data_IF_425207732017
#
_entry.id   IF_425207732017
#
_cell.length_a   1.000
_cell.length_b   1.000
_cell.length_c   1.000
_cell.angle_alpha   90.00
_cell.angle_beta   90.00
_cell.angle_gamma   90.00
#
_symmetry.space_group_name_H-M   'P 1'
#
loop_
_entity.id
_entity.type
_entity.pdbx_description
1 polymer ?
#
# COMPACT_ATOMS: atom_id res chain seq x y z
N UNK A 1 20.98 1.63 -11.83
CA UNK A 1 20.54 2.50 -10.58
C UNK A 1 18.97 1.34 -10.70
N UNK A 2 18.71 0.95 -9.72
CA UNK A 2 17.00 0.73 -9.55
C UNK A 2 16.11 1.48 -8.27
N UNK A 3 15.02 1.47 -8.85
CA UNK A 3 14.31 2.72 -8.42
C UNK A 3 13.20 1.79 -7.53
N UNK A 4 12.70 1.87 -6.62
CA UNK A 4 11.74 1.14 -6.00
C UNK A 4 10.35 1.76 -6.34
N UNK A 5 9.43 0.86 -7.13
CA UNK A 5 8.59 1.38 -7.64
C UNK A 5 7.20 0.40 -7.77
N UNK A 6 6.02 1.03 -6.95
CA UNK A 6 4.85 0.22 -6.94
C UNK A 6 4.00 -0.24 -8.38
N UNK A 7 3.50 -1.08 -8.77
CA UNK A 7 2.97 -1.69 -10.10
C UNK A 7 1.91 -0.01 -10.48
N UNK A 8 1.27 0.54 -9.97
CA UNK A 8 0.96 1.91 -10.22
C UNK A 8 2.20 3.30 -10.65
N UNK A 9 3.13 3.27 -10.47
CA UNK A 9 3.92 4.10 -10.96
C UNK A 9 4.65 3.55 -12.08
N UNK A 10 4.49 2.46 -12.99
CA UNK A 10 5.56 1.92 -13.82
C UNK A 10 5.53 2.88 -14.96
N UNK A 11 4.01 3.78 -15.44
CA UNK A 11 3.66 4.64 -16.21
C UNK A 11 4.80 5.48 -16.29
N UNK A 12 5.05 6.11 -14.98
CA UNK A 12 6.12 7.56 -14.45
C UNK A 12 7.38 7.14 -15.11
N UNK A 13 7.82 5.73 -14.93
CA UNK A 13 9.11 5.48 -14.55
C UNK A 13 9.62 5.37 -16.31
N UNK A 14 8.54 4.72 -17.55
CA UNK A 14 8.50 5.15 -18.48
C UNK A 14 8.97 6.01 -19.60
N UNK A 15 8.07 7.14 -18.86
CA UNK A 15 8.05 8.43 -19.05
C UNK A 15 9.77 8.84 -18.58
N UNK A 16 10.30 9.08 -17.42
CA UNK A 16 11.61 9.43 -17.42
C UNK A 16 12.83 8.54 -18.19
N UNK A 17 12.54 7.08 -18.63
CA UNK A 17 13.12 5.93 -19.70
C UNK A 17 13.57 6.54 -20.90
N UNK A 18 12.42 7.67 -21.72
CA UNK A 18 12.01 7.98 -22.90
C UNK A 18 13.13 9.26 -22.67
N UNK A 19 12.70 10.59 -21.76
CA UNK A 19 13.29 11.45 -21.19
C UNK A 19 14.70 11.30 -21.41
N UNK A 20 15.45 10.00 -20.48
CA UNK A 20 16.71 10.00 -20.88
C UNK A 20 17.37 9.39 -21.78
N UNK A 21 16.51 8.27 -22.56
CA UNK A 21 17.16 8.01 -24.05
C UNK A 21 16.93 9.21 -24.62
N UNK A 22 15.68 10.11 -25.45
CA UNK A 22 16.55 11.27 -25.52
C UNK A 22 17.60 12.71 -25.59
N UNK A 23 17.63 12.27 -23.73
CA UNK A 23 18.63 13.42 -23.64
C UNK A 23 19.83 12.66 -24.12
N UNK A 24 19.94 11.44 -23.84
CA UNK A 24 21.67 10.97 -24.19
C UNK A 24 21.69 10.81 -25.79
N UNK A 25 20.51 10.53 -26.58
CA UNK A 25 20.69 10.96 -27.89
C UNK A 25 21.00 12.36 -28.69
N UNK A 26 20.41 13.16 -28.07
CA UNK A 26 20.74 14.91 -28.00
C UNK A 26 21.94 15.68 -28.16
N UNK A 27 22.52 14.93 -27.07
CA UNK A 27 23.44 15.26 -25.85
C UNK A 27 24.65 14.89 -26.15
N UNK A 28 24.86 13.46 -24.84
CA UNK A 28 25.74 12.63 -24.46
C UNK A 28 24.78 12.02 -23.78
N UNK A 29 25.95 10.54 -23.84
CA UNK A 29 25.25 9.80 -23.16
C UNK A 29 25.87 9.70 -21.48
N UNK A 30 25.45 10.85 -20.41
CA UNK A 30 25.58 11.12 -19.17
C UNK A 30 24.86 10.21 -18.29
N UNK A 31 23.37 10.57 -18.70
CA UNK A 31 21.97 9.97 -17.80
C UNK A 31 21.95 8.27 -17.91
N UNK A 32 22.13 7.63 -16.62
CA UNK A 32 22.02 6.33 -16.64
C UNK A 32 20.52 5.85 -16.75
N UNK A 33 19.83 4.76 -17.49
CA UNK A 33 18.26 4.65 -17.78
C UNK A 33 18.03 4.21 -16.53
N UNK A 34 16.81 4.25 -15.46
CA UNK A 34 16.25 3.84 -14.43
C UNK A 34 15.70 2.28 -14.33
N UNK A 35 15.81 1.54 -13.64
CA UNK A 35 14.97 -0.54 -14.14
C UNK A 35 14.28 -0.06 -12.53
N UNK A 36 12.98 -0.19 -12.58
CA UNK A 36 12.07 -0.84 -11.91
C UNK A 36 12.54 -1.98 -10.99
N UNK A 37 12.23 -1.83 -9.80
CA UNK A 37 12.46 -2.75 -8.48
C UNK A 37 10.90 -2.83 -8.17
N UNK A 38 10.49 -3.41 -8.48
CA UNK A 38 8.62 -4.00 -7.56
C UNK A 38 8.91 -4.80 -7.02
N UNK A 39 8.37 -3.79 -5.71
CA UNK A 39 8.15 -4.80 -4.45
C UNK A 39 6.68 -5.40 -4.31
N UNK A 40 6.54 -6.58 -3.97
CA UNK A 40 5.58 -7.35 -4.42
C UNK A 40 4.38 -6.96 -3.28
N UNK A 41 4.64 -5.87 -2.02
CA UNK A 41 4.09 -6.01 -0.85
C UNK A 41 2.58 -5.81 -1.07
N UNK A 42 1.99 -6.26 -0.52
CA UNK A 42 0.63 -5.86 -1.20
C UNK A 42 -0.22 -5.01 -0.64
N UNK A 43 -1.09 -4.54 -1.04
CA UNK A 43 -1.53 -3.40 -0.26
C UNK A 43 -2.66 -3.17 0.79
N UNK A 44 -2.30 -2.56 1.56
CA UNK A 44 -2.97 -2.60 3.14
C UNK A 44 -4.01 -1.61 3.41
N UNK A 45 -5.35 -2.62 3.43
CA UNK A 45 -6.75 -1.91 3.43
C UNK A 45 -6.61 -1.17 4.66
N UNK A 46 -7.83 -0.11 4.42
CA UNK A 46 -7.70 0.69 5.79
C UNK A 46 -8.64 0.14 6.86
N UNK A 47 -8.48 0.41 7.91
CA UNK A 47 -9.85 -0.09 9.02
C UNK A 47 -10.90 -0.30 8.39
N UNK A 48 -11.21 -0.09 7.65
CA UNK A 48 -13.06 -0.60 6.81
C UNK A 48 -12.31 -1.65 5.89
N UNK A 49 -11.76 -2.00 6.17
CA UNK A 49 -11.46 -4.04 4.78
C UNK A 49 -11.92 -3.28 3.62
N UNK A 50 -12.31 -2.48 2.82
CA UNK A 50 -12.84 -1.84 1.16
C UNK A 50 -11.43 -1.79 0.86
N UNK A 51 -11.40 -0.22 1.13
CA UNK A 51 -10.02 0.72 0.42
C UNK A 51 -9.18 0.51 0.84
N UNK A 52 -8.10 0.66 0.03
CA UNK A 52 -6.79 1.37 0.30
C UNK A 52 -6.96 2.21 1.85
N UNK A 53 -5.77 2.09 2.50
CA UNK A 53 -5.48 3.08 3.81
C UNK A 53 -5.26 4.18 3.48
N UNK A 54 -5.94 5.28 3.64
CA UNK A 54 -6.16 6.85 3.03
C UNK A 54 -6.36 7.78 4.12
N UNK A 55 -5.55 8.80 4.44
CA UNK A 55 -5.48 10.15 5.12
C UNK A 55 -6.50 10.32 4.67
N UNK A 56 -7.38 10.99 3.45
CA UNK A 56 -8.51 11.34 3.36
C UNK A 56 -9.46 11.06 3.96
N UNK A 57 -9.84 9.47 3.91
CA UNK A 57 -11.03 9.17 4.46
C UNK A 57 -11.01 8.77 5.57
N UNK A 58 -9.58 8.90 6.55
CA UNK A 58 -10.07 8.68 7.74
C UNK A 58 -9.96 7.36 7.91
N UNK A 59 -9.80 6.40 7.31
CA UNK A 59 -9.31 5.09 7.54
C UNK A 59 -8.00 4.35 7.88
N UNK A 60 -7.13 5.50 8.45
CA UNK A 60 -5.73 5.06 8.73
C UNK A 60 -5.70 4.39 10.32
N UNK A 61 -4.37 3.92 10.38
CA UNK A 61 -3.43 3.79 11.97
C UNK A 61 -2.60 4.56 11.98
N UNK A 62 -2.25 5.71 12.33
CA UNK A 62 -1.24 6.53 12.59
C UNK A 62 0.13 5.74 13.15
N UNK A 63 1.69 5.51 12.71
CA UNK A 63 2.66 5.25 13.32
C UNK A 63 3.03 6.10 14.56
N UNK A 64 2.59 7.26 14.31
CA UNK A 64 3.15 8.29 15.89
C UNK A 64 2.04 8.92 16.35
N UNK A 65 0.95 8.05 16.32
CA UNK A 65 -0.26 8.23 16.66
C UNK A 65 -0.14 8.11 18.33
N UNK A 66 -0.69 8.78 19.19
CA UNK A 66 -0.21 8.19 21.10
C UNK A 66 -1.36 6.38 21.17
N UNK A 67 -0.61 6.00 21.62
CA UNK A 67 -0.94 4.30 21.97
C UNK A 67 -2.48 4.08 22.33
N UNK A 68 -3.49 4.90 22.99
CA UNK A 68 -4.55 5.06 23.31
C UNK A 68 -5.63 5.88 21.97
N UNK A 69 -4.83 5.97 21.08
CA UNK A 69 -6.02 6.75 20.25
C UNK A 69 -5.45 5.16 19.18
N UNK A 70 -4.08 4.53 18.50
CA UNK A 70 -4.15 3.35 18.12
C UNK A 70 -4.91 2.16 18.09
N UNK A 71 -4.91 2.14 19.82
CA UNK A 71 -5.76 0.86 20.27
C UNK A 71 -7.19 1.21 19.88
N UNK A 72 -7.77 2.68 20.34
CA UNK A 72 -9.35 2.42 19.26
C UNK A 72 -9.56 2.79 17.78
N UNK A 73 -8.22 2.74 17.65
CA UNK A 73 -8.31 2.55 15.64
C UNK A 73 -8.51 1.02 15.50
N UNK A 74 -7.63 0.27 15.89
CA UNK A 74 -7.67 -1.33 15.85
C UNK A 74 -8.83 -1.71 16.16
N UNK A 75 -9.09 -1.61 17.54
CA UNK A 75 -10.46 -2.17 18.42
C UNK A 75 -11.64 -1.73 17.23
N UNK A 76 -12.28 -0.51 16.74
CA UNK A 76 -12.87 -0.17 15.67
C UNK A 76 -12.59 -0.74 14.44
N UNK A 77 -11.57 -1.15 13.85
CA UNK A 77 -11.76 -2.50 12.64
C UNK A 77 -12.62 -2.96 12.06
N UNK A 78 -13.16 -3.32 10.83
CA UNK A 78 -14.43 -4.03 10.40
C UNK A 78 -13.38 -5.36 10.43
N UNK A 79 -13.81 -6.45 10.92
CA UNK A 79 -13.55 -7.52 11.10
C UNK A 79 -14.46 -8.75 9.66
N UNK A 80 -15.08 -9.79 10.03
CA UNK A 80 -16.24 -10.50 9.51
C UNK A 80 -17.43 -9.75 9.65
N UNK A 81 -18.11 -9.13 8.35
CA UNK A 81 -18.97 -8.92 8.50
C UNK A 81 -20.35 -10.26 8.92
N UNK A 82 -19.91 -11.52 8.29
CA UNK A 82 -20.68 -12.73 8.58
C UNK A 82 -20.56 -13.32 9.92
N UNK A 83 -20.20 -12.68 11.01
CA UNK A 83 -19.69 -13.06 12.06
C UNK A 83 -20.36 -11.61 12.84
N UNK A 84 -21.55 -12.15 13.39
CA UNK A 84 -22.55 -11.04 13.93
C UNK A 84 -22.10 -10.91 15.64
N UNK A 85 -22.47 -12.22 16.10
CA UNK A 85 -21.90 -12.86 17.63
C UNK A 85 -20.35 -12.95 17.84
N UNK A 86 -20.14 -13.03 18.84
CA UNK A 86 -18.39 -13.95 19.31
C UNK A 86 -18.65 -15.20 19.13
N UNK A 87 -19.94 -16.28 19.24
CA UNK A 87 -19.88 -17.58 19.25
C UNK A 87 -20.65 -17.91 17.81
N UNK A 88 -20.40 -16.80 16.68
CA UNK A 88 -20.77 -17.28 15.08
C UNK A 88 -19.02 -17.72 14.92
N UNK A 89 -18.91 -18.41 14.02
CA UNK A 89 -17.65 -18.83 13.50
C UNK A 89 -17.16 -17.66 12.39
N UNK A 90 -16.09 -17.76 12.34
CA UNK A 90 -15.88 -16.19 11.90
C UNK A 90 -14.72 -17.02 10.63
N UNK A 91 -14.41 -16.33 9.47
CA UNK A 91 -13.78 -16.79 8.32
C UNK A 91 -12.82 -15.91 7.88
N UNK A 92 -11.41 -16.31 8.40
CA UNK A 92 -10.12 -15.63 8.75
C UNK A 92 -9.58 -15.22 7.26
N UNK A 93 -10.24 -15.48 6.06
CA UNK A 93 -10.13 -15.03 4.64
C UNK A 93 -10.52 -13.94 4.22
N UNK A 94 -11.61 -13.37 4.67
CA UNK A 94 -12.58 -12.36 4.58
C UNK A 94 -12.15 -11.11 5.47
N UNK A 95 -11.77 -11.87 6.73
CA UNK A 95 -11.70 -10.71 7.75
C UNK A 95 -10.45 -9.95 7.74
N UNK A 96 -10.87 -8.53 7.70
CA UNK A 96 -9.77 -7.23 7.57
C UNK A 96 -8.47 -7.59 8.20
N UNK A 97 -9.03 -7.74 9.82
CA UNK A 97 -7.83 -7.61 10.78
C UNK A 97 -6.72 -9.23 10.64
N UNK A 98 -7.51 -10.15 10.62
CA UNK A 98 -6.59 -11.42 10.05
C UNK A 98 -5.48 -10.81 8.93
N UNK A 99 -5.91 -10.08 8.02
CA UNK A 99 -5.10 -9.64 7.21
C UNK A 99 -3.69 -9.19 6.97
N UNK A 100 -3.85 -8.79 8.76
CA UNK A 100 -2.84 -7.23 9.09
C UNK A 100 -1.58 -8.45 10.18
N UNK A 101 -2.48 -9.67 10.47
CA UNK A 101 -1.43 -10.56 10.84
C UNK A 101 -0.44 -11.17 10.36
N UNK A 102 -0.93 -11.25 8.73
CA UNK A 102 -0.04 -12.03 7.87
C UNK A 102 1.52 -11.56 7.13
N UNK A 103 1.20 -9.67 7.83
CA UNK A 103 2.88 -9.28 7.32
C UNK A 103 3.26 -9.46 8.89
#
# INVERSE_FOLDING_TARGET
>A
MGVPVGKDQLAHLELVREVVRKFNRVYSPVLPEPRALLTETPLVKGTDGKQRMSKTVGNIVGVTDDPEVITKQVLSMVTDVKRPRRTDPGHPRTCNVCAFYKF
#
